data_IF_889350678796
#
_entry.id   IF_889350678796
#
_cell.length_a   1.000
_cell.length_b   1.000
_cell.length_c   1.000
_cell.angle_alpha   90.00
_cell.angle_beta   90.00
_cell.angle_gamma   90.00
#
_symmetry.space_group_name_H-M   'P 1'
#
loop_
_entity.id
_entity.type
_entity.pdbx_description
1 polymer ?
#
# COMPACT_ATOMS: atom_id res chain seq x y z
N UNK A 1 21.60 24.20 1.87
CA UNK A 1 21.28 24.46 3.22
C UNK A 1 20.52 23.03 3.08
N UNK A 2 21.87 22.00 3.38
CA UNK A 2 20.87 20.39 4.04
C UNK A 2 20.36 20.78 5.43
N UNK A 3 18.86 20.34 5.28
CA UNK A 3 17.99 20.44 6.11
C UNK A 3 18.05 19.63 7.08
N UNK A 4 18.30 20.09 8.24
CA UNK A 4 18.50 19.06 9.34
C UNK A 4 17.82 18.58 9.73
N UNK A 5 17.36 16.91 9.48
CA UNK A 5 15.58 16.32 9.34
C UNK A 5 16.21 15.65 10.87
N UNK A 6 15.81 16.67 11.86
CA UNK A 6 15.54 16.13 13.32
C UNK A 6 14.45 15.01 13.12
N UNK A 7 14.85 13.64 13.05
CA UNK A 7 13.47 12.68 12.81
C UNK A 7 13.97 11.96 14.14
N UNK A 8 12.65 11.39 14.58
CA UNK A 8 12.43 10.87 15.87
C UNK A 8 12.42 9.53 15.20
N UNK A 9 13.21 8.62 15.64
CA UNK A 9 13.43 7.42 15.61
C UNK A 9 12.26 6.40 15.63
N UNK A 10 11.90 6.51 16.83
CA UNK A 10 10.38 6.15 17.16
C UNK A 10 9.36 6.45 16.69
N UNK A 11 9.23 7.48 16.40
CA UNK A 11 7.95 7.50 15.12
C UNK A 11 8.20 7.19 13.82
N UNK A 12 9.01 7.42 13.66
CA UNK A 12 9.54 7.02 12.12
C UNK A 12 9.46 5.37 11.92
N UNK A 13 9.42 4.66 13.29
CA UNK A 13 9.16 2.71 13.50
C UNK A 13 8.07 2.56 13.46
N UNK A 14 6.94 3.38 13.90
CA UNK A 14 5.54 3.88 14.61
C UNK A 14 5.14 4.21 13.14
N UNK A 15 5.68 4.27 12.63
CA UNK A 15 4.86 4.89 10.82
C UNK A 15 5.07 3.97 10.18
N UNK A 16 6.05 3.52 9.94
CA UNK A 16 6.90 2.21 8.93
C UNK A 16 5.51 0.84 9.38
N UNK A 17 5.00 0.75 10.89
CA UNK A 17 4.11 -0.17 10.87
C UNK A 17 2.79 0.20 10.89
N UNK A 18 2.16 1.56 11.15
CA UNK A 18 1.19 1.83 10.52
C UNK A 18 1.17 1.56 8.89
N UNK A 19 2.12 1.92 8.28
CA UNK A 19 1.68 1.90 6.97
C UNK A 19 1.79 0.36 6.27
N UNK A 20 2.88 -0.25 7.15
CA UNK A 20 2.84 -2.13 6.50
C UNK A 20 1.35 -2.82 6.70
N UNK A 21 0.40 -2.77 7.84
CA UNK A 21 -0.79 -2.68 8.62
C UNK A 21 -1.56 -2.54 7.66
N UNK A 22 -1.39 -0.84 7.17
CA UNK A 22 -2.60 -0.43 6.50
C UNK A 22 -2.88 -1.39 4.88
N UNK A 23 -0.98 -1.73 4.47
CA UNK A 23 -1.14 -2.01 3.00
C UNK A 23 -1.67 -3.55 3.04
N UNK A 24 -1.16 -4.34 4.29
CA UNK A 24 -1.85 -5.72 4.60
C UNK A 24 -2.94 -5.78 4.57
N UNK A 25 -3.41 -4.87 5.35
CA UNK A 25 -5.25 -4.66 5.48
C UNK A 25 -5.88 -4.35 4.05
N UNK A 26 -5.09 -3.37 3.35
CA UNK A 26 -5.95 -2.82 2.17
C UNK A 26 -6.00 -4.07 1.05
N UNK A 27 -4.97 -4.71 1.09
CA UNK A 27 -4.34 -5.68 0.00
C UNK A 27 -5.60 -7.15 0.27
N UNK A 28 -5.69 -7.37 1.66
CA UNK A 28 -6.95 -8.35 2.10
C UNK A 28 -8.17 -8.48 1.96
N UNK A 29 -8.48 -6.58 2.22
CA UNK A 29 -9.85 -6.46 1.61
C UNK A 29 -10.18 -5.90 0.09
N UNK A 30 -8.89 -6.18 -0.73
CA UNK A 30 -9.21 -5.72 -2.10
C UNK A 30 -9.13 -7.05 -2.37
N UNK A 31 -8.54 -8.06 -2.12
CA UNK A 31 -8.28 -9.39 -2.37
C UNK A 31 -9.77 -10.17 -2.60
N UNK A 32 -10.43 -9.98 -1.13
CA UNK A 32 -12.01 -10.21 -1.25
C UNK A 32 -13.27 -9.74 -1.90
N UNK A 33 -12.90 -8.20 -2.20
CA UNK A 33 -13.71 -7.67 -3.35
C UNK A 33 -13.22 -8.24 -4.64
N UNK A 34 -12.80 -8.29 -4.96
CA UNK A 34 -12.04 -9.30 -6.48
C UNK A 34 -12.70 -10.35 -6.29
N UNK A 35 -12.60 -10.99 -5.21
CA UNK A 35 -13.18 -13.04 -4.87
C UNK A 35 -14.56 -12.43 -5.52
N UNK A 36 -15.27 -11.58 -4.51
CA UNK A 36 -16.61 -11.68 -4.48
C UNK A 36 -17.22 -10.97 -6.13
N UNK A 37 -16.62 -10.15 -6.69
CA UNK A 37 -16.87 -9.57 -7.82
C UNK A 37 -17.23 -10.34 -8.88
N UNK A 38 -15.92 -11.43 -9.07
CA UNK A 38 -15.83 -12.25 -9.86
C UNK A 38 -17.17 -13.38 -9.91
N UNK A 39 -17.44 -13.98 -8.72
CA UNK A 39 -18.68 -14.58 -8.32
C UNK A 39 -19.91 -13.76 -9.21
N UNK A 40 -20.22 -12.51 -8.75
CA UNK A 40 -21.26 -11.75 -9.20
C UNK A 40 -20.91 -11.35 -11.04
N UNK A 41 -19.70 -11.54 -11.54
CA UNK A 41 -19.63 -11.18 -12.65
C UNK A 41 -20.12 -12.98 -13.55
N UNK A 42 -20.05 -14.18 -13.18
CA UNK A 42 -20.25 -15.07 -13.64
C UNK A 42 -21.79 -15.07 -13.45
N UNK A 43 -22.34 -14.62 -12.92
CA UNK A 43 -24.10 -14.64 -12.57
C UNK A 43 -24.82 -13.75 -13.12
N UNK A 44 -23.88 -12.45 -13.70
CA UNK A 44 -24.74 -10.81 -13.95
C UNK A 44 -24.55 -10.93 -15.80
N UNK A 45 -25.74 -10.30 -16.26
CA UNK A 45 -25.45 -10.32 -17.95
C UNK A 45 -26.39 -8.54 -17.93
N UNK A 46 -25.89 -8.30 -19.27
CA UNK A 46 -26.31 -6.95 -19.88
C UNK A 46 -25.20 -5.87 -19.90
N UNK A 47 -25.79 -4.79 -20.40
CA UNK A 47 -24.85 -3.63 -21.01
C UNK A 47 -24.18 -2.94 -19.37
N UNK A 48 -25.21 -2.92 -18.19
CA UNK A 48 -24.68 -2.35 -17.01
C UNK A 48 -23.43 -3.51 -16.35
N UNK A 49 -23.58 -4.80 -16.80
CA UNK A 49 -22.54 -5.50 -16.32
C UNK A 49 -21.26 -4.89 -16.61
N UNK A 50 -21.16 -4.91 -18.29
CA UNK A 50 -19.89 -4.64 -18.68
C UNK A 50 -19.31 -3.09 -18.42
N UNK A 51 -20.31 -2.07 -18.09
CA UNK A 51 -19.90 -1.06 -17.89
C UNK A 51 -18.84 -1.12 -16.39
N UNK A 52 -19.86 -2.24 -15.28
CA UNK A 52 -19.69 -2.15 -14.21
C UNK A 52 -17.93 -2.85 -14.06
N UNK A 53 -18.31 -3.86 -14.66
CA UNK A 53 -16.40 -4.60 -15.15
C UNK A 53 -15.84 -4.02 -15.33
N UNK A 54 -15.60 -2.88 -16.45
CA UNK A 54 -14.72 -1.85 -16.30
C UNK A 54 -14.43 -0.75 -15.73
N UNK A 55 -15.35 -0.74 -14.70
CA UNK A 55 -15.38 0.60 -13.84
C UNK A 55 -14.00 -0.34 -12.22
N UNK A 56 -14.82 -1.40 -12.43
CA UNK A 56 -14.05 -2.35 -11.17
C UNK A 56 -12.82 -2.60 -12.11
N UNK A 57 -12.07 -2.96 -13.06
CA UNK A 57 -10.90 -3.05 -13.05
C UNK A 57 -10.25 -2.19 -13.20
N UNK A 58 -10.45 -0.96 -13.72
CA UNK A 58 -10.01 0.29 -13.36
C UNK A 58 -9.44 0.99 -12.29
N UNK A 59 -10.77 0.51 -11.12
CA UNK A 59 -10.17 0.88 -9.66
C UNK A 59 -9.11 -0.28 -9.28
N UNK A 60 -9.46 -1.52 -9.56
CA UNK A 60 -8.79 -2.73 -9.26
C UNK A 60 -6.94 -2.07 -9.72
N UNK A 61 -6.80 -1.72 -10.88
CA UNK A 61 -5.21 -0.98 -11.47
C UNK A 61 -5.29 -0.04 -10.59
N UNK A 62 -5.78 1.10 -10.12
CA UNK A 62 -5.41 1.78 -9.61
C UNK A 62 -4.74 1.13 -7.69
N UNK A 63 -5.92 0.25 -7.43
CA UNK A 63 -5.48 0.00 -6.13
C UNK A 63 -4.21 -0.36 -5.96
N UNK A 64 -3.91 -1.58 -7.35
CA UNK A 64 -2.76 -2.42 -7.24
C UNK A 64 -1.86 -1.08 -7.58
N UNK A 65 -1.76 -0.10 -7.93
CA UNK A 65 -0.63 0.74 -8.26
C UNK A 65 -0.18 1.36 -7.20
N UNK A 66 -1.25 1.71 -6.18
CA UNK A 66 -0.64 2.69 -4.76
C UNK A 66 -0.30 1.97 -3.81
N UNK A 67 -0.59 0.08 -3.76
CA UNK A 67 -0.27 -0.80 -3.02
C UNK A 67 1.34 -0.67 -3.52
N UNK A 68 1.69 -1.11 -4.50
CA UNK A 68 2.84 -1.39 -5.34
C UNK A 68 3.89 0.14 -4.94
N UNK A 69 3.72 1.67 -4.78
CA UNK A 69 3.98 2.80 -4.90
C UNK A 69 4.01 2.43 -2.96
N UNK A 70 3.43 2.04 -2.25
CA UNK A 70 3.84 1.78 -0.84
C UNK A 70 4.66 0.95 -0.51
N UNK A 71 4.38 -0.17 -1.30
CA UNK A 71 5.88 -1.15 -0.81
C UNK A 71 7.32 -0.88 -1.12
N UNK A 72 7.27 0.02 -2.09
CA UNK A 72 8.64 0.71 -2.37
C UNK A 72 9.31 1.64 -1.20
N UNK A 73 7.68 2.47 -0.85
CA UNK A 73 7.88 3.66 0.22
C UNK A 73 8.45 2.53 1.39
N UNK A 74 7.47 1.60 1.84
CA UNK A 74 8.16 0.96 2.93
C UNK A 74 9.51 0.64 3.17
N UNK A 75 10.23 0.06 1.23
CA UNK A 75 11.37 -0.23 1.46
C UNK A 75 12.46 0.69 1.50
N UNK A 76 12.24 1.93 0.98
CA UNK A 76 12.87 2.93 1.25
C UNK A 76 12.59 3.91 2.81
N UNK A 77 11.52 3.73 3.72
CA UNK A 77 11.52 4.04 4.92
C UNK A 77 12.38 3.24 5.64
N UNK A 78 11.98 1.63 5.70
CA UNK A 78 13.27 0.76 6.43
C UNK A 78 14.76 0.88 5.99
N UNK A 79 14.93 1.11 4.84
CA UNK A 79 16.69 1.52 4.74
C UNK A 79 17.33 2.67 5.36
N UNK A 80 15.83 3.55 5.36
CA UNK A 80 16.08 4.66 6.40
C UNK A 80 16.38 4.82 7.59
N UNK A 81 15.59 3.93 7.97
CA UNK A 81 15.67 3.90 9.64
C UNK A 81 17.08 2.82 9.92
N UNK A 82 17.44 1.98 9.08
CA UNK A 82 18.57 1.04 9.48
C UNK A 82 19.68 2.25 9.26
N UNK A 83 19.59 3.12 8.41
CA UNK A 83 20.73 3.86 8.41
C UNK A 83 21.06 4.75 9.44
N UNK A 84 19.97 5.55 9.89
CA UNK A 84 20.04 6.23 11.14
C UNK A 84 20.12 5.64 12.51
N UNK A 85 19.98 4.35 12.82
CA UNK A 85 20.34 3.32 13.80
C UNK A 85 21.74 3.11 14.03
N UNK A 86 22.41 3.15 12.60
CA UNK A 86 23.71 2.86 12.58
C UNK A 86 24.36 4.35 13.02
N UNK A 87 23.95 5.34 12.79
CA UNK A 87 25.00 6.63 13.07
C UNK A 87 24.70 6.78 14.28
N UNK A 88 23.75 6.44 15.25
CA UNK A 88 23.69 6.79 16.20
C UNK A 88 24.39 5.57 17.22
N UNK A 89 24.56 4.31 16.68
CA UNK A 89 25.51 3.41 17.26
C UNK A 89 27.01 4.14 16.85
N UNK A 90 27.41 4.54 16.18
CA UNK A 90 28.90 5.25 15.55
C UNK A 90 29.14 6.89 16.33
N UNK A 91 28.50 6.84 16.91
CA UNK A 91 28.53 8.15 17.82
C UNK A 91 28.55 8.03 19.24
#
# INVERSE_FOLDING_TARGET
MSRDLDIDEQELAKFIAALSDFQDLTTDKFKAVEGTWRKCDDSWKGESKDQFTKDFDQTKDMVQRALEAGDDALEWLRKFDDILKEFEQNY
#
